data_IF_911646156699
#
_entry.id   IF_911646156699
#
_cell.length_a   1.000
_cell.length_b   1.000
_cell.length_c   1.000
_cell.angle_alpha   90.00
_cell.angle_beta   90.00
_cell.angle_gamma   90.00
#
_symmetry.space_group_name_H-M   'P 1'
#
loop_
_entity.id
_entity.type
_entity.pdbx_description
1 polymer ?
#
# COMPACT_ATOMS: atom_id res chain seq x y z
N UNK A 1 3.95 -4.90 -20.74
CA UNK A 1 2.62 -5.87 -20.58
C UNK A 1 1.91 -4.68 -20.41
N UNK A 2 0.66 -4.65 -21.12
CA UNK A 2 -0.72 -3.75 -20.27
C UNK A 2 -1.21 -4.19 -18.99
N UNK A 3 -0.64 -3.75 -17.98
CA UNK A 3 -1.56 -4.33 -16.56
C UNK A 3 -2.98 -3.44 -17.01
N UNK A 4 -3.88 -4.22 -17.45
CA UNK A 4 -5.06 -3.84 -16.73
C UNK A 4 -5.40 -3.55 -15.44
N UNK A 5 -5.05 -2.04 -15.09
CA UNK A 5 -5.63 -1.48 -13.84
C UNK A 5 -6.96 -1.04 -13.29
N UNK A 6 -7.95 -1.86 -14.47
CA UNK A 6 -9.25 -1.82 -13.92
C UNK A 6 -9.89 -2.00 -12.57
N UNK A 7 -9.16 -2.98 -12.24
CA UNK A 7 -9.52 -3.36 -10.73
C UNK A 7 -9.04 -2.62 -9.73
N UNK A 8 -7.80 -1.93 -9.98
CA UNK A 8 -7.61 -0.34 -9.06
C UNK A 8 -8.80 0.59 -9.31
N UNK A 9 -8.57 1.30 -10.47
CA UNK A 9 -9.68 1.72 -10.82
C UNK A 9 -10.61 1.71 -10.16
N UNK A 10 -11.94 0.74 -10.42
CA UNK A 10 -13.03 0.65 -9.92
C UNK A 10 -13.10 0.77 -8.51
N UNK A 11 -11.67 0.84 -7.61
CA UNK A 11 -11.72 1.82 -6.23
C UNK A 11 -11.54 3.34 -5.74
N UNK A 12 -11.15 3.58 -6.75
CA UNK A 12 -10.38 4.85 -6.31
C UNK A 12 -11.19 6.38 -6.03
N UNK A 13 -12.34 6.14 -6.17
CA UNK A 13 -13.09 7.29 -5.72
C UNK A 13 -13.55 6.76 -4.17
N UNK A 14 -13.55 5.44 -3.76
CA UNK A 14 -13.69 4.86 -2.75
C UNK A 14 -12.08 5.09 -1.76
N UNK A 15 -11.52 4.84 -2.69
CA UNK A 15 -10.07 5.16 -1.20
C UNK A 15 -9.75 6.87 -1.35
N UNK A 16 -9.84 7.66 -2.35
CA UNK A 16 -9.87 9.16 -2.03
C UNK A 16 -10.40 9.58 -0.97
N UNK A 17 -11.75 9.22 -0.95
CA UNK A 17 -12.97 9.38 0.11
C UNK A 17 -12.90 9.03 1.64
N UNK A 18 -11.74 8.52 1.71
CA UNK A 18 -11.30 7.81 2.58
C UNK A 18 -9.97 8.30 2.94
N UNK A 19 -9.39 9.58 2.26
CA UNK A 19 -8.00 9.75 2.34
C UNK A 19 -6.77 9.02 1.79
N UNK A 20 -7.26 7.68 0.84
CA UNK A 20 -6.08 7.25 0.83
C UNK A 20 -5.37 7.81 -0.38
N UNK A 21 -5.82 9.02 -1.32
CA UNK A 21 -5.69 9.49 -2.66
C UNK A 21 -3.61 9.32 -2.87
N UNK A 22 -2.73 9.74 -1.67
CA UNK A 22 -1.46 9.32 -2.42
C UNK A 22 -0.89 7.84 -2.10
N UNK A 23 -1.38 6.65 -1.31
CA UNK A 23 -1.54 5.32 -1.79
C UNK A 23 -2.07 4.99 -3.10
N UNK A 24 -3.17 5.57 -3.30
CA UNK A 24 -3.81 4.99 -4.60
C UNK A 24 -2.71 5.37 -5.82
N UNK A 25 -2.22 6.70 -5.91
CA UNK A 25 -1.74 7.15 -6.96
C UNK A 25 -0.03 6.21 -7.17
N UNK A 26 0.60 5.92 -5.92
CA UNK A 26 1.35 5.18 -5.33
C UNK A 26 1.36 4.09 -6.14
N UNK A 27 0.55 3.18 -5.74
CA UNK A 27 -0.04 1.75 -6.06
C UNK A 27 -0.28 2.02 -8.32
N UNK A 28 -0.92 2.79 -8.21
CA UNK A 28 -1.23 2.95 -9.65
C UNK A 28 0.19 3.33 -10.56
N UNK A 29 1.07 4.16 -9.92
CA UNK A 29 2.43 4.61 -10.58
C UNK A 29 3.43 3.29 -10.32
N UNK A 30 3.53 2.62 -9.43
CA UNK A 30 4.11 1.25 -9.22
C UNK A 30 3.94 0.21 -10.11
N UNK A 31 2.70 -0.15 -10.96
CA UNK A 31 2.23 -0.52 -11.66
C UNK A 31 2.64 -0.38 -13.44
N UNK A 32 2.19 0.98 -13.33
CA UNK A 32 2.84 1.77 -14.67
C UNK A 32 4.32 1.50 -14.92
N UNK A 33 4.74 1.97 -13.96
CA UNK A 33 6.93 1.65 -13.94
C UNK A 33 7.42 0.46 -14.17
N UNK A 34 6.01 -0.47 -13.66
CA UNK A 34 6.31 -2.21 -13.38
C UNK A 34 7.48 -2.21 -12.42
N UNK A 35 7.80 -1.39 -11.27
CA UNK A 35 8.63 -1.55 -9.92
C UNK A 35 8.34 -2.65 -9.08
N UNK A 36 7.33 -3.36 -9.23
CA UNK A 36 6.84 -4.18 -8.38
C UNK A 36 5.09 -5.10 -8.38
N UNK A 37 5.15 -5.73 -7.71
CA UNK A 37 3.35 -6.42 -8.40
C UNK A 37 2.82 -6.47 -6.70
N UNK A 38 1.49 -6.44 -6.50
CA UNK A 38 0.92 -5.91 -5.36
C UNK A 38 1.07 -7.08 -4.41
N UNK A 39 1.24 -8.59 -4.77
CA UNK A 39 1.83 -9.70 -3.65
C UNK A 39 3.38 -9.62 -3.23
N UNK A 40 4.30 -8.42 -3.87
CA UNK A 40 5.43 -8.03 -3.03
C UNK A 40 5.62 -6.90 -2.41
N UNK A 41 4.49 -6.10 -2.55
CA UNK A 41 3.93 -4.81 -2.04
C UNK A 41 3.44 -4.89 -0.66
N UNK A 42 2.66 -5.99 -0.48
CA UNK A 42 1.73 -6.51 0.87
C UNK A 42 2.80 -7.33 1.89
N UNK A 43 3.82 -8.06 0.93
CA UNK A 43 5.15 -8.97 1.87
C UNK A 43 5.18 -7.98 2.61
N UNK A 44 5.98 -6.37 1.54
CA UNK A 44 6.77 -5.76 2.24
C UNK A 44 6.52 -4.95 3.58
N UNK A 45 5.04 -4.18 3.26
CA UNK A 45 4.36 -3.79 4.02
C UNK A 45 4.19 -4.86 5.81
N UNK A 46 3.71 -6.24 5.01
CA UNK A 46 3.79 -6.79 6.29
C UNK A 46 5.05 -6.94 7.37
N UNK A 47 6.28 -6.55 6.97
CA UNK A 47 7.63 -7.03 7.16
C UNK A 47 7.68 -5.08 7.79
N UNK A 48 6.76 -4.45 7.72
CA UNK A 48 7.09 -3.03 8.36
C UNK A 48 7.88 -2.22 7.54
N UNK A 49 8.19 -2.67 6.01
CA UNK A 49 9.01 -2.22 5.49
C UNK A 49 8.17 -1.04 4.35
N UNK A 50 8.50 -0.24 3.94
CA UNK A 50 7.89 0.93 3.07
C UNK A 50 8.19 0.89 1.91
N UNK A 51 7.68 1.36 1.18
CA UNK A 51 7.97 1.66 -0.28
C UNK A 51 8.50 3.08 -1.48
N UNK A 52 9.77 2.45 -1.82
CA UNK A 52 9.84 3.77 -2.54
C UNK A 52 9.72 2.76 -4.38
N UNK A 53 8.71 4.08 -5.08
CA UNK A 53 8.50 3.79 -6.48
C UNK A 53 9.65 4.28 -7.44
N UNK A 54 10.22 6.02 -6.69
CA UNK A 54 11.21 6.45 -7.06
C UNK A 54 11.60 7.32 -6.46
N UNK A 55 12.33 8.37 -6.95
CA UNK A 55 12.98 9.45 -6.01
C UNK A 55 11.68 10.69 -6.26
N UNK A 56 11.30 10.65 -4.93
CA UNK A 56 10.08 10.98 -4.36
C UNK A 56 8.73 10.73 -4.74
N UNK A 57 8.46 10.11 -4.52
CA UNK A 57 7.92 8.76 -4.70
C UNK A 57 7.33 7.49 -3.68
N UNK A 58 6.93 7.37 -2.45
CA UNK A 58 6.89 6.61 -1.81
C UNK A 58 6.40 7.17 -0.10
N UNK A 59 5.95 5.70 0.59
CA UNK A 59 6.10 5.69 2.09
C UNK A 59 7.10 5.31 2.92
N UNK A 60 7.03 5.38 4.41
CA UNK A 60 7.57 4.75 4.97
C UNK A 60 7.13 3.86 6.04
N UNK A 61 7.30 3.01 6.90
CA UNK A 61 7.09 2.39 7.89
C UNK A 61 7.88 2.14 8.82
N UNK A 62 7.69 1.26 9.94
CA UNK A 62 7.91 1.22 11.21
C UNK A 62 9.80 0.45 11.40
N UNK A 63 10.10 -0.22 10.05
CA UNK A 63 11.02 -0.49 9.92
C UNK A 63 12.40 0.35 9.36
N UNK A 64 11.49 0.92 8.58
CA UNK A 64 12.23 2.56 7.78
C UNK A 64 12.97 3.50 8.95
N UNK A 65 12.79 3.87 10.06
CA UNK A 65 12.93 4.10 11.31
C UNK A 65 14.37 3.50 11.93
N UNK A 66 15.18 4.04 12.07
CA UNK A 66 16.56 3.93 13.19
C UNK A 66 15.75 3.66 14.56
N UNK A 67 14.99 3.77 15.20
CA UNK A 67 13.61 3.08 16.41
C UNK A 67 12.75 3.06 16.16
N UNK A 68 12.18 1.60 15.80
CA UNK A 68 11.00 1.20 15.07
C UNK A 68 9.88 2.37 16.35
N UNK A 69 9.96 2.50 17.57
CA UNK A 69 8.91 3.15 18.41
C UNK A 69 9.03 4.58 18.44
N UNK A 70 9.97 5.05 17.12
CA UNK A 70 9.13 6.57 16.52
C UNK A 70 7.95 6.07 15.26
N UNK A 71 8.08 5.41 14.99
CA UNK A 71 6.93 5.01 14.25
C UNK A 71 5.65 5.55 14.41
N UNK A 72 4.56 6.52 14.06
CA UNK A 72 3.47 7.53 14.98
C UNK A 72 2.35 7.00 13.20
N UNK A 73 2.74 7.50 12.18
CA UNK A 73 1.63 7.15 11.31
C UNK A 73 2.47 6.83 10.09
N UNK A 74 1.40 6.33 9.19
CA UNK A 74 2.36 6.10 7.95
C UNK A 74 2.54 7.02 6.95
N UNK A 75 3.54 7.76 6.68
CA UNK A 75 3.98 9.23 5.97
C UNK A 75 4.39 8.79 4.62
N UNK A 76 3.40 9.27 3.66
CA UNK A 76 3.44 9.21 2.44
C UNK A 76 4.42 10.57 1.59
N UNK A 77 5.50 10.79 0.76
CA UNK A 77 6.29 11.51 0.34
C UNK A 77 5.94 11.54 -1.43
N UNK A 78 5.50 12.57 -1.57
CA UNK A 78 5.15 13.13 -3.06
C UNK A 78 5.89 14.35 -4.42
N UNK A 79 6.49 14.17 -4.50
CA UNK A 79 7.96 14.90 -5.04
C UNK A 79 9.07 15.06 -3.48
N UNK A 80 9.11 16.59 -3.47
CA UNK A 80 9.93 17.03 -2.86
C UNK A 80 9.71 16.91 -1.14
N UNK A 81 8.53 16.69 -1.02
CA UNK A 81 7.93 17.14 0.74
C UNK A 81 6.82 15.80 1.00
N UNK A 82 6.91 15.84 1.96
CA UNK A 82 5.63 14.96 2.99
C UNK A 82 4.31 15.83 2.17
N UNK A 83 3.36 14.62 2.18
CA UNK A 83 2.63 14.95 1.54
C UNK A 83 1.16 14.63 2.00
N UNK A 84 1.22 13.50 2.69
CA UNK A 84 0.18 13.21 3.74
C UNK A 84 0.20 12.00 4.89
N UNK A 85 -0.37 11.54 5.99
CA UNK A 85 -0.35 11.12 6.94
C UNK A 85 -1.45 10.01 6.89
N UNK A 86 -1.48 8.62 7.11
CA UNK A 86 -2.30 7.53 7.82
C UNK A 86 -1.78 7.16 9.68
N UNK A 87 -2.89 6.96 9.79
CA UNK A 87 -2.87 6.05 11.20
C UNK A 87 -2.84 4.53 10.64
N UNK A 88 -1.52 3.92 11.39
CA UNK A 88 -1.59 2.66 10.89
C UNK A 88 -2.60 1.55 10.65
N UNK A 89 -3.70 1.78 11.39
CA UNK A 89 -5.26 1.15 11.28
C UNK A 89 -5.54 1.60 9.66
N UNK A 90 -5.45 2.87 9.68
CA UNK A 90 -6.42 3.45 8.07
C UNK A 90 -5.70 3.16 7.04
N UNK A 91 -4.36 2.97 7.15
CA UNK A 91 -3.23 1.66 6.19
C UNK A 91 -4.00 0.78 5.91
N UNK A 92 -4.09 -0.01 6.86
CA UNK A 92 -4.56 -1.51 7.08
C UNK A 92 -5.63 -1.66 6.76
N UNK A 93 -6.78 -0.64 6.62
CA UNK A 93 -8.00 -1.31 6.04
C UNK A 93 -8.18 -0.54 4.56
N UNK A 94 -7.67 0.55 4.16
CA UNK A 94 -7.48 0.71 2.62
C UNK A 94 -6.40 0.07 1.88
N UNK A 95 -5.39 -1.06 2.52
CA UNK A 95 -4.97 -1.86 1.98
C UNK A 95 -6.07 -3.57 1.66
N UNK A 96 -6.88 -3.44 2.87
CA UNK A 96 -7.65 -4.60 2.47
C UNK A 96 -8.45 -4.05 1.36
N UNK A 97 -8.90 -2.79 0.89
CA UNK A 97 -10.06 -2.94 0.05
C UNK A 97 -9.48 -2.70 -1.51
N UNK A 98 -7.86 -2.41 -1.43
CA UNK A 98 -6.76 -2.62 -2.86
C UNK A 98 -6.56 -4.20 -2.89
N UNK A 99 -6.60 -4.69 -1.50
CA UNK A 99 -6.13 -6.54 -2.09
C UNK A 99 -7.60 -6.97 -2.65
N UNK A 100 -8.87 -6.56 -2.04
CA UNK A 100 -10.07 -7.87 -2.04
C UNK A 100 -10.22 -7.16 -3.66
N UNK A 101 -10.49 -5.93 -4.40
CA UNK A 101 -10.51 -5.49 -5.52
C UNK A 101 -9.20 -6.39 -6.21
N UNK A 102 -8.16 -6.37 -6.09
CA UNK A 102 -7.02 -7.40 -6.63
C UNK A 102 -7.66 -8.69 -6.42
N UNK A 103 -7.96 -9.39 -5.66
CA UNK A 103 -8.60 -10.90 -5.90
C UNK A 103 -9.66 -11.15 -6.47
N UNK A 104 -10.89 -9.98 -6.71
CA UNK A 104 -11.67 -10.38 -7.38
C UNK A 104 -11.49 -10.40 -8.97
N UNK A 105 -10.15 -9.59 -9.32
CA UNK A 105 -9.74 -9.75 -10.75
C UNK A 105 -8.83 -10.75 -10.50
N UNK A 106 -7.84 -11.14 -9.88
CA UNK A 106 -6.68 -11.97 -9.71
C UNK A 106 -7.42 -13.63 -8.75
N UNK A 107 -8.16 -14.28 -9.13
CA UNK A 107 -8.72 -15.05 -8.02
C UNK A 107 -7.62 -16.37 -7.27
N UNK A 108 -6.54 -16.82 -8.24
CA UNK A 108 -5.62 -17.17 -8.22
C UNK A 108 -4.34 -17.03 -7.30
N UNK A 109 -4.19 -15.40 -6.92
CA UNK A 109 -3.44 -15.20 -6.02
C UNK A 109 -4.10 -15.06 -4.63
N UNK A 110 -5.37 -15.28 -4.55
CA UNK A 110 -6.01 -14.96 -3.54
C UNK A 110 -5.32 -15.29 -2.43
N UNK A 111 -5.18 -16.80 -2.12
CA UNK A 111 -4.64 -17.23 -0.67
C UNK A 111 -3.41 -16.44 -0.60
N UNK A 112 -2.50 -16.13 -1.26
CA UNK A 112 -0.82 -15.54 -1.16
C UNK A 112 -1.42 -14.32 -0.50
N UNK A 113 -2.23 -13.42 -0.95
CA UNK A 113 -2.82 -12.24 -1.02
C UNK A 113 -2.90 -11.77 0.15
N UNK A 114 -4.27 -12.77 0.74
CA UNK A 114 -5.12 -13.04 1.94
C UNK A 114 -3.80 -13.54 3.48
N UNK A 115 -2.65 -14.31 3.02
CA UNK A 115 -2.09 -14.43 4.06
C UNK A 115 -1.01 -13.17 4.54
N UNK A 116 -0.46 -12.60 3.53
CA UNK A 116 0.43 -11.46 3.64
C UNK A 116 -0.51 -10.21 4.43
N UNK A 117 -1.45 -10.35 3.86
CA UNK A 117 -3.05 -9.19 4.86
C UNK A 117 -3.41 -9.33 6.01
N UNK A 118 -3.29 -10.90 6.27
CA UNK A 118 -3.37 -11.04 7.53
C UNK A 118 -2.16 -10.71 8.58
N UNK A 119 -0.78 -11.19 7.64
CA UNK A 119 0.43 -10.68 8.31
C UNK A 119 0.66 -8.80 8.52
N UNK A 120 -0.20 -8.18 8.15
CA UNK A 120 0.13 -6.83 7.81
C UNK A 120 -0.89 -6.44 8.94
N UNK A 121 -2.26 -7.31 9.18
CA UNK A 121 -3.09 -7.29 10.22
C UNK A 121 -2.92 -6.88 11.47
N UNK A 122 -1.83 -8.67 11.49
CA UNK A 122 -1.57 -8.74 12.72
C UNK A 122 -0.56 -7.64 13.28
N UNK A 123 0.94 -7.67 12.13
CA UNK A 123 1.38 -6.19 13.23
C UNK A 123 1.01 -4.76 13.03
N UNK A 124 -0.22 -4.47 12.65
CA UNK A 124 -0.54 -2.99 13.36
C UNK A 124 -1.99 -3.31 13.87
N UNK A 125 -2.49 -4.62 14.74
CA UNK A 125 -3.40 -4.67 15.59
C UNK A 125 -3.45 -4.01 16.21
N UNK A 126 -2.34 -3.18 16.96
CA UNK A 126 -2.57 -2.72 18.41
C UNK A 126 -2.21 -1.29 18.20
#
# INVERSE_FOLDING_TARGET
MNHNLTWLNTIEKEIEEQGGSDLYYLIETMYKEHKMNLLQFIYDASRGIGCDVHEGLGYALDEDYEDPQDFKSVDFYVGEMDSSELSAQKFVELMQIISDSYIKAHPKDKDSIEFYMNKLRERYSK
#
